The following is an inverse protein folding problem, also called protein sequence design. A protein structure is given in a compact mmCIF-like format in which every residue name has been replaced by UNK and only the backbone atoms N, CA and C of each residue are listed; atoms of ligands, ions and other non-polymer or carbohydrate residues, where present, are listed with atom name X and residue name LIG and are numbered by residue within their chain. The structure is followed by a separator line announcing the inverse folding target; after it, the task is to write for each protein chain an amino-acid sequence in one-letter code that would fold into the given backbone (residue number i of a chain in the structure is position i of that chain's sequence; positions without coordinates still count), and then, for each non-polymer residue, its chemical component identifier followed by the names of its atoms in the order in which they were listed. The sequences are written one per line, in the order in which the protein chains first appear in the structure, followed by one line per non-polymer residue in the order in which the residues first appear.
data_IF_510057218059
#
_entry.id   IF_510057218059
#
_cell.length_a   1.000
_cell.length_b   1.000
_cell.length_c   1.000
_cell.angle_alpha   90.00
_cell.angle_beta   90.00
_cell.angle_gamma   90.00
#
_symmetry.space_group_name_H-M   'P 1'
#
loop_
_entity.id
_entity.type
_entity.pdbx_description
1 polymer ?
#
# COMPACT_ATOMS: atom_id res chain seq x y z
N UNK A 1 -17.13 3.62 13.02
CA UNK A 1 -17.04 4.54 11.86
C UNK A 1 -15.85 5.44 12.13
N UNK A 2 -14.59 5.34 11.60
CA UNK A 2 -13.07 6.20 12.22
C UNK A 2 -13.79 7.80 12.23
N UNK A 3 -13.17 8.41 12.88
CA UNK A 3 -13.46 9.77 12.73
C UNK A 3 -12.91 10.31 11.58
N UNK A 4 -11.66 9.70 11.12
CA UNK A 4 -10.58 9.86 9.82
C UNK A 4 -11.69 9.60 8.73
N UNK A 5 -12.69 8.75 8.32
CA UNK A 5 -13.94 9.31 7.67
C UNK A 5 -14.17 10.51 6.99
N UNK A 6 -14.02 10.89 5.81
CA UNK A 6 -14.52 12.28 5.20
C UNK A 6 -16.35 12.04 5.35
N UNK A 7 -17.08 13.29 6.09
CA UNK A 7 -18.35 13.68 5.75
C UNK A 7 -18.71 12.46 3.96
N UNK A 8 -19.82 12.24 3.89
CA UNK A 8 -20.84 11.66 5.05
C UNK A 8 -21.24 10.70 5.97
N UNK A 9 -19.50 9.60 6.09
CA UNK A 9 -18.92 8.82 6.42
C UNK A 9 -19.05 8.77 7.63
N UNK A 10 -18.51 9.74 8.59
CA UNK A 10 -18.38 10.41 9.84
C UNK A 10 -19.39 10.19 10.57
N UNK A 11 -20.66 10.31 10.27
CA UNK A 11 -21.73 9.97 11.00
C UNK A 11 -22.02 8.49 12.08
N UNK A 12 -21.70 8.64 13.24
CA UNK A 12 -21.84 6.77 13.28
C UNK A 12 -23.19 6.80 13.72
N UNK A 13 -24.19 7.49 13.60
CA UNK A 13 -25.40 7.49 13.49
C UNK A 13 -25.90 6.45 12.24
N UNK A 14 -25.39 6.78 11.37
CA UNK A 14 -26.02 6.18 9.79
C UNK A 14 -24.53 5.05 9.46
N UNK A 15 -23.55 5.41 9.95
CA UNK A 15 -22.72 4.47 9.51
C UNK A 15 -21.58 3.86 10.57
N UNK A 16 -22.66 2.33 10.71
CA UNK A 16 -21.60 2.36 12.17
C UNK A 16 -20.52 0.77 11.88
N UNK A 17 -20.95 0.08 10.40
CA UNK A 17 -20.54 -0.81 10.09
C UNK A 17 -18.96 -0.49 9.43
N UNK A 18 -18.32 -1.31 10.08
CA UNK A 18 -16.85 -1.31 9.57
C UNK A 18 -16.38 -2.33 8.42
N UNK A 19 -15.99 -1.67 6.79
CA UNK A 19 -15.94 -2.64 6.00
C UNK A 19 -14.78 -3.35 6.16
N UNK A 20 -14.55 -4.40 5.16
CA UNK A 20 -13.23 -5.20 4.99
C UNK A 20 -13.18 -5.76 3.74
N UNK A 21 -11.83 -5.69 3.16
CA UNK A 21 -11.37 -6.86 2.02
C UNK A 21 -11.51 -7.99 2.31
N UNK A 22 -12.32 -8.48 1.26
CA UNK A 22 -12.56 -9.96 1.33
C UNK A 22 -13.65 -10.51 -0.33
N UNK A 23 -14.36 -11.42 0.27
CA UNK A 23 -15.88 -11.88 -1.05
C UNK A 23 -16.96 -11.74 -0.34
N UNK A 24 -17.45 -11.84 -1.63
CA UNK A 24 -19.26 -12.06 -1.37
C UNK A 24 -19.80 -12.77 -2.61
N UNK A 25 -20.72 -13.59 -2.43
CA UNK A 25 -21.05 -14.07 -3.21
C UNK A 25 -22.53 -13.48 -3.63
N UNK A 26 -22.86 -13.59 -4.98
CA UNK A 26 -23.89 -13.21 -5.83
C UNK A 26 -25.24 -13.82 -5.33
N UNK A 27 -26.31 -13.50 -4.85
CA UNK A 27 -27.90 -14.06 -4.25
C UNK A 27 -28.19 -13.78 -5.48
N UNK A 28 -28.50 -12.58 -6.19
CA UNK A 28 -29.67 -12.05 -6.76
C UNK A 28 -28.93 -10.93 -8.36
N UNK A 29 -28.79 -11.07 -9.03
CA UNK A 29 -28.65 -9.81 -10.49
C UNK A 29 -29.53 -10.07 -11.28
N UNK A 30 -29.20 -8.68 -11.86
CA UNK A 30 -30.09 -8.45 -13.37
C UNK A 30 -29.31 -8.13 -14.45
N UNK A 31 -27.98 -8.64 -13.73
CA UNK A 31 -26.72 -8.82 -14.84
C UNK A 31 -26.02 -9.73 -15.60
N UNK A 32 -26.21 -10.21 -16.78
CA UNK A 32 -26.32 -11.68 -17.24
C UNK A 32 -24.87 -11.77 -16.88
N UNK A 33 -24.10 -11.31 -16.95
CA UNK A 33 -22.20 -11.60 -16.73
C UNK A 33 -22.22 -11.90 -15.15
N UNK A 34 -23.22 -11.99 -14.31
CA UNK A 34 -22.93 -12.09 -12.59
C UNK A 34 -24.30 -12.64 -12.20
N UNK A 35 -24.08 -14.10 -12.66
CA UNK A 35 -24.97 -14.82 -12.08
C UNK A 35 -25.02 -15.20 -10.46
N UNK A 36 -26.18 -15.55 -10.26
CA UNK A 36 -25.91 -16.18 -8.90
C UNK A 36 -24.97 -17.40 -8.67
N UNK A 37 -24.39 -16.92 -7.24
CA UNK A 37 -23.03 -18.04 -6.95
C UNK A 37 -21.81 -17.08 -7.59
N UNK A 38 -21.59 -16.18 -8.46
CA UNK A 38 -20.67 -15.78 -8.44
C UNK A 38 -19.89 -15.05 -7.42
N UNK A 39 -18.44 -15.28 -7.22
CA UNK A 39 -17.86 -14.67 -6.26
C UNK A 39 -16.75 -13.50 -6.11
N UNK A 40 -17.39 -12.38 -5.67
CA UNK A 40 -16.97 -11.08 -6.06
C UNK A 40 -15.73 -10.68 -4.98
N UNK A 41 -14.42 -10.27 -5.28
CA UNK A 41 -13.87 -10.09 -4.30
C UNK A 41 -13.82 -8.04 -4.11
N UNK A 42 -13.82 -7.61 -3.41
CA UNK A 42 -14.12 -6.10 -3.12
C UNK A 42 -14.08 -5.47 -1.59
N UNK A 43 -14.31 -4.41 -1.43
CA UNK A 43 -14.92 -3.72 -0.27
C UNK A 43 -16.31 -4.00 0.55
N UNK A 44 -16.35 -4.94 1.54
CA UNK A 44 -17.41 -5.23 1.76
C UNK A 44 -17.50 -4.89 3.20
N UNK A 45 -19.31 -4.46 3.55
CA UNK A 45 -19.75 -4.45 4.93
C UNK A 45 -19.29 -5.91 5.59
N UNK A 46 -18.78 -5.61 6.35
CA UNK A 46 -18.94 -7.12 7.98
C UNK A 46 -20.09 -7.49 8.33
N UNK A 47 -21.28 -7.33 7.34
CA UNK A 47 -22.62 -7.77 7.74
C UNK A 47 -22.67 -9.47 7.26
N UNK A 48 -23.72 -9.83 7.54
CA UNK A 48 -24.38 -11.45 6.96
C UNK A 48 -25.61 -10.69 6.30
N UNK A 49 -25.99 -9.11 6.34
CA UNK A 49 -27.23 -9.08 5.64
C UNK A 49 -26.64 -8.40 4.39
N UNK A 50 -27.76 -8.92 3.20
CA UNK A 50 -27.73 -8.68 1.66
C UNK A 50 -27.15 -7.16 1.84
N UNK A 51 -26.26 -6.72 0.53
CA UNK A 51 -26.09 -5.10 0.29
C UNK A 51 -26.02 -5.15 -1.25
N UNK A 52 -26.94 -4.55 -1.24
CA UNK A 52 -27.54 -4.17 -2.79
C UNK A 52 -26.18 -3.54 -3.67
N UNK A 53 -26.09 -3.14 -4.65
CA UNK A 53 -24.39 -2.94 -5.82
C UNK A 53 -25.02 -2.44 -6.95
N UNK A 54 -24.86 -1.47 -7.36
CA UNK A 54 -25.06 -0.55 -8.55
C UNK A 54 -23.37 -1.11 -9.38
N UNK A 55 -23.59 -2.12 -10.11
CA UNK A 55 -22.59 -2.27 -10.97
C UNK A 55 -21.87 -2.20 -12.49
N UNK A 56 -20.91 -1.27 -13.12
CA UNK A 56 -20.85 -1.07 -14.17
C UNK A 56 -19.51 -2.12 -14.78
N UNK A 57 -19.31 -2.33 -15.44
CA UNK A 57 -18.55 -3.00 -16.32
C UNK A 57 -17.07 -2.14 -16.48
N UNK A 58 -16.24 -2.80 -16.01
CA UNK A 58 -14.49 -2.33 -16.27
C UNK A 58 -13.67 -2.79 -16.66
N UNK A 59 -12.62 -2.40 -17.34
CA UNK A 59 -11.41 -2.81 -18.15
C UNK A 59 -10.57 -3.30 -16.90
N UNK A 60 -9.71 -4.32 -17.04
CA UNK A 60 -10.11 -5.72 -17.85
C UNK A 60 -11.21 -6.61 -17.45
N UNK A 61 -12.04 -7.51 -18.27
CA UNK A 61 -12.89 -8.30 -18.42
C UNK A 61 -12.89 -8.58 -17.04
N UNK A 62 -13.77 -9.08 -16.11
CA UNK A 62 -14.28 -9.39 -14.96
C UNK A 62 -13.77 -8.21 -13.79
N UNK A 63 -13.59 -7.34 -14.06
CA UNK A 63 -13.69 -6.18 -12.95
C UNK A 63 -15.33 -5.28 -13.12
N UNK A 64 -15.40 -4.70 -12.01
CA UNK A 64 -16.73 -3.87 -11.73
C UNK A 64 -16.59 -2.84 -11.41
N UNK A 65 -17.26 -1.81 -11.15
CA UNK A 65 -17.17 -0.27 -10.06
C UNK A 65 -18.56 -0.37 -9.69
N UNK A 66 -18.85 0.33 -8.62
CA UNK A 66 -19.65 0.67 -7.74
C UNK A 66 -20.29 2.21 -8.38
N UNK A 67 -21.36 2.35 -8.64
CA UNK A 67 -21.61 3.83 -9.75
C UNK A 67 -22.63 3.97 -8.33
N UNK A 68 -23.43 3.73 -7.37
CA UNK A 68 -24.17 4.20 -6.65
C UNK A 68 -23.84 5.86 -6.18
N UNK A 69 -24.61 6.53 -6.07
CA UNK A 69 -24.65 7.77 -5.37
C UNK A 69 -23.78 8.53 -4.34
N UNK A 70 -24.62 7.40 -3.51
CA UNK A 70 -24.02 7.55 -1.79
C UNK A 70 -22.26 7.21 -1.81
N UNK A 71 -21.87 6.51 -2.90
CA UNK A 71 -20.73 5.64 -2.41
C UNK A 71 -19.24 6.77 -3.30
N UNK A 72 -19.99 7.79 -3.85
CA UNK A 72 -18.73 8.44 -5.23
C UNK A 72 -18.23 9.28 -4.47
N UNK A 73 -18.00 9.57 -3.30
CA UNK A 73 -17.35 10.69 -2.31
C UNK A 73 -15.95 9.63 -1.26
N UNK A 74 -16.50 8.40 -1.91
CA UNK A 74 -15.10 7.19 -1.04
C UNK A 74 -14.07 7.83 -2.74
N UNK A 75 -12.81 6.83 -2.23
CA UNK A 75 -11.22 6.49 -3.16
C UNK A 75 -12.16 5.60 -4.21
N UNK A 76 -12.16 6.35 -5.44
CA UNK A 76 -12.69 4.95 -6.15
C UNK A 76 -11.59 3.42 -6.40
N UNK A 77 -10.74 3.25 -5.70
CA UNK A 77 -10.06 2.01 -5.37
C UNK A 77 -11.39 1.67 -4.15
N UNK A 78 -12.33 1.81 -3.47
CA UNK A 78 -12.98 1.35 -2.68
C UNK A 78 -14.33 0.64 -3.61
N UNK A 79 -14.74 0.89 -4.62
CA UNK A 79 -15.76 0.82 -5.34
C UNK A 79 -15.44 -0.33 -6.68
N UNK A 80 -13.67 -0.75 -6.63
CA UNK A 80 -13.85 -1.79 -7.43
C UNK A 80 -13.91 -3.12 -6.95
N UNK A 81 -14.51 -4.25 -7.79
CA UNK A 81 -14.90 -5.55 -7.57
C UNK A 81 -14.16 -6.39 -8.45
N UNK A 82 -13.88 -7.17 -8.42
CA UNK A 82 -13.24 -8.31 -9.27
C UNK A 82 -13.89 -9.80 -9.23
N UNK A 83 -14.52 -10.38 -10.37
CA UNK A 83 -14.56 -11.79 -10.50
C UNK A 83 -13.81 -12.49 -9.93
N UNK A 84 -14.00 -13.48 -9.06
CA UNK A 84 -12.80 -14.49 -8.80
C UNK A 84 -13.47 -16.10 -9.36
N UNK A 85 -12.44 -16.29 -10.09
CA UNK A 85 -12.53 -17.81 -10.45
C UNK A 85 -11.82 -18.77 -9.52
N UNK A 86 -12.74 -19.65 -8.89
CA UNK A 86 -12.08 -20.60 -8.12
C UNK A 86 -13.18 -21.75 -7.94
N UNK A 87 -12.23 -23.23 -7.57
CA UNK A 87 -12.99 -24.40 -8.26
C UNK A 87 -13.56 -24.67 -6.96
N UNK A 88 -13.27 -24.01 -5.50
CA UNK A 88 -14.37 -23.98 -4.54
C UNK A 88 -15.70 -23.72 -4.92
N UNK A 89 -16.50 -24.78 -4.22
CA UNK A 89 -18.15 -24.39 -3.75
C UNK A 89 -18.31 -23.11 -3.15
N UNK A 90 -19.49 -21.79 -3.43
CA UNK A 90 -19.38 -21.03 -2.58
C UNK A 90 -19.94 -21.70 -0.94
N UNK A 91 -20.49 -22.41 -0.82
CA UNK A 91 -20.95 -23.32 0.37
C UNK A 91 -19.48 -23.61 1.29
N UNK A 92 -18.55 -24.24 0.82
CA UNK A 92 -17.37 -24.34 1.18
C UNK A 92 -16.86 -23.40 1.65
N UNK A 93 -16.35 -22.27 0.37
CA UNK A 93 -16.26 -20.46 1.53
C UNK A 93 -16.84 -19.87 2.80
N UNK A 94 -18.07 -20.34 2.52
CA UNK A 94 -18.83 -19.19 3.59
C UNK A 94 -18.57 -20.14 5.07
N UNK A 95 -18.57 -21.63 4.76
CA UNK A 95 -18.17 -22.80 6.12
C UNK A 95 -16.76 -22.95 5.88
N UNK A 96 -15.85 -22.49 6.22
CA UNK A 96 -14.23 -22.52 6.23
C UNK A 96 -14.17 -23.43 7.17
N UNK A 97 -14.46 -23.26 8.15
CA UNK A 97 -14.07 -24.14 9.40
C UNK A 97 -14.40 -25.88 9.32
N UNK A 98 -15.39 -26.20 8.40
CA UNK A 98 -15.68 -27.51 8.30
C UNK A 98 -14.94 -28.33 6.68
N UNK A 99 -14.24 -27.65 6.39
CA UNK A 99 -14.02 -28.07 4.85
C UNK A 99 -12.89 -29.13 4.51
N UNK A 100 -13.11 -30.07 3.76
CA UNK A 100 -12.30 -30.88 3.38
C UNK A 100 -10.37 -30.07 3.62
N UNK A 101 -9.73 -31.46 3.88
CA UNK A 101 -7.91 -30.94 3.79
C UNK A 101 -7.91 -31.08 1.90
N UNK A 102 -8.59 -31.37 1.01
CA UNK A 102 -8.46 -31.25 -0.44
C UNK A 102 -8.95 -30.25 -0.59
N UNK A 103 -9.30 -28.83 -0.03
CA UNK A 103 -9.74 -27.74 -0.20
C UNK A 103 -8.76 -26.53 0.24
N UNK A 104 -7.58 -27.17 1.14
CA UNK A 104 -7.40 -26.00 2.13
C UNK A 104 -6.41 -24.73 1.06
N UNK A 105 -5.36 -25.74 0.33
CA UNK A 105 -4.95 -24.77 -0.15
C UNK A 105 -5.10 -23.81 -1.12
N UNK A 106 -6.51 -23.80 -2.07
CA UNK A 106 -7.34 -22.84 -2.61
C UNK A 106 -7.96 -21.93 -1.15
N UNK A 107 -8.61 -22.40 -0.13
CA UNK A 107 -9.01 -21.57 0.39
C UNK A 107 -7.55 -20.87 1.14
N UNK A 108 -6.25 -21.33 1.34
CA UNK A 108 -4.94 -20.09 2.08
C UNK A 108 -4.84 -19.23 0.50
N UNK A 109 -4.76 -19.90 -0.77
CA UNK A 109 -4.91 -18.67 -2.03
C UNK A 109 -6.21 -17.11 -1.70
N UNK A 110 -7.57 -17.58 -1.13
CA UNK A 110 -8.32 -16.86 -1.40
C UNK A 110 -8.30 -15.94 -0.15
N UNK A 111 -7.84 -16.47 1.17
CA UNK A 111 -6.96 -16.24 2.04
C UNK A 111 -6.15 -15.16 1.99
N UNK A 112 -5.73 -15.59 1.22
CA UNK A 112 -3.91 -14.47 0.72
C UNK A 112 -4.45 -13.49 -0.53
N UNK A 113 -5.68 -13.52 -1.34
CA UNK A 113 -6.44 -12.75 -2.12
C UNK A 113 -6.88 -11.41 -1.13
N UNK A 114 -7.48 -12.11 -0.23
CA UNK A 114 -8.47 -11.41 0.54
C UNK A 114 -7.42 -9.98 1.23
N UNK A 115 -6.11 -10.62 1.83
CA UNK A 115 -5.61 -10.10 2.83
C UNK A 115 -4.62 -9.20 2.37
N UNK A 116 -3.80 -9.74 1.07
CA UNK A 116 -2.99 -9.12 0.78
C UNK A 116 -3.38 -7.69 -1.06
N UNK A 117 -4.37 -8.94 -1.51
CA UNK A 117 -4.44 -8.11 -3.29
C UNK A 117 -4.26 -6.41 -3.21
N UNK A 118 -5.28 -6.03 -2.39
CA UNK A 118 -5.98 -4.37 -2.54
C UNK A 118 -4.03 -3.81 -2.25
N UNK A 119 -3.92 -4.39 -1.23
CA UNK A 119 -2.52 -3.81 -0.22
C UNK A 119 -0.88 -3.97 -1.30
N UNK A 120 -0.92 -4.88 -1.71
CA UNK A 120 0.45 -5.60 -2.52
C UNK A 120 -0.19 -4.52 -4.09
N UNK A 121 -0.42 -4.07 -4.68
CA UNK A 121 -1.33 -3.74 -5.81
C UNK A 121 -0.53 -2.20 -5.43
N UNK A 122 -1.16 -1.42 -4.77
CA UNK A 122 -0.59 -0.40 -3.91
C UNK A 122 0.83 -0.20 -4.09
N UNK A 123 1.59 -0.66 -3.59
CA UNK A 123 3.14 -1.06 -3.20
C UNK A 123 3.56 -0.87 -4.84
N UNK A 124 3.39 -2.51 -5.21
CA UNK A 124 4.10 -2.34 -7.12
C UNK A 124 3.43 -1.81 -7.52
N UNK A 125 2.21 -0.68 -8.14
CA UNK A 125 2.14 0.69 -8.57
C UNK A 125 2.87 1.76 -7.93
N UNK A 126 3.53 1.68 -6.69
CA UNK A 126 4.73 3.03 -6.69
C UNK A 126 6.11 2.63 -7.26
N UNK A 127 5.94 1.64 -7.04
CA UNK A 127 7.36 0.96 -7.31
C UNK A 127 7.61 0.77 -8.64
N UNK A 128 6.42 0.67 -9.95
CA UNK A 128 6.57 0.36 -11.05
C UNK A 128 5.87 1.56 -11.99
N UNK A 129 5.39 2.08 -11.58
CA UNK A 129 4.55 3.81 -12.44
C UNK A 129 4.91 4.56 -11.86
N UNK A 130 4.71 5.01 -10.74
CA UNK A 130 5.53 6.32 -10.08
C UNK A 130 7.10 6.35 -10.02
N UNK A 131 7.91 5.37 -9.68
CA UNK A 131 9.20 5.04 -9.87
C UNK A 131 9.20 4.51 -11.32
N UNK A 132 9.18 4.64 -12.86
CA UNK A 132 9.33 3.29 -13.56
C UNK A 132 10.39 3.00 -13.78
N UNK A 133 10.75 1.58 -14.04
CA UNK A 133 11.99 0.72 -14.40
C UNK A 133 12.21 0.94 -15.33
N UNK A 134 11.36 1.16 -16.39
CA UNK A 134 11.80 1.53 -18.15
C UNK A 134 12.19 3.03 -18.18
N UNK A 135 13.15 3.99 -19.02
CA UNK A 135 13.38 5.18 -19.19
C UNK A 135 12.31 5.44 -19.96
N UNK A 136 11.87 4.81 -21.05
CA UNK A 136 10.91 4.91 -21.70
C UNK A 136 9.56 5.55 -20.92
N UNK A 137 9.30 4.41 -19.82
CA UNK A 137 8.08 4.56 -19.46
C UNK A 137 7.43 6.21 -18.98
N UNK A 138 6.72 6.91 -18.84
CA UNK A 138 5.95 8.18 -18.10
C UNK A 138 5.36 7.60 -16.76
N UNK A 139 6.67 8.50 -16.18
CA UNK A 139 5.92 8.44 -14.52
C UNK A 139 4.01 8.51 -14.49
N UNK A 140 3.69 8.15 -13.07
CA UNK A 140 2.34 8.48 -13.42
C UNK A 140 2.50 9.04 -11.36
N UNK A 141 1.71 10.49 -12.28
CA UNK A 141 1.76 11.00 -10.07
C UNK A 141 1.23 9.90 -9.22
N UNK A 142 1.65 10.06 -7.89
CA UNK A 142 1.05 8.99 -7.01
C UNK A 142 -0.27 9.07 -6.59
N UNK A 143 -1.24 10.64 -6.86
CA UNK A 143 -2.42 10.86 -6.70
C UNK A 143 -3.07 10.57 -7.90
N UNK A 144 -2.28 10.34 -9.33
CA UNK A 144 -3.14 10.51 -10.56
C UNK A 144 -3.43 11.89 -10.90
N UNK A 145 -4.03 11.89 -12.19
CA UNK A 145 -4.05 13.74 -12.27
C UNK A 145 -4.95 14.70 -11.90
N UNK A 146 -5.26 14.09 -10.33
CA UNK A 146 -6.05 14.97 -9.53
C UNK A 146 -5.58 16.24 -8.84
N UNK A 147 -4.17 16.54 -9.00
CA UNK A 147 -3.45 17.42 -8.08
C UNK A 147 -3.32 18.38 -8.37
N UNK A 148 -3.16 18.55 -9.86
CA UNK A 148 -2.64 19.93 -10.36
C UNK A 148 -1.02 20.03 -10.05
N UNK A 149 -0.72 19.31 -9.49
CA UNK A 149 0.58 19.48 -8.88
C UNK A 149 1.78 18.61 -10.29
N UNK A 150 2.79 19.18 -10.96
CA UNK A 150 3.28 18.18 -11.80
C UNK A 150 4.23 17.18 -11.05
N UNK A 151 3.76 15.89 -11.83
CA UNK A 151 4.89 14.98 -11.72
C UNK A 151 6.21 14.67 -12.83
N UNK A 152 7.30 15.00 -12.66
CA UNK A 152 8.38 14.91 -13.64
C UNK A 152 9.13 13.87 -13.63
N UNK A 153 9.84 13.50 -14.86
CA UNK A 153 10.44 12.98 -15.13
C UNK A 153 11.82 12.70 -14.05
N UNK A 154 12.44 14.08 -13.82
CA UNK A 154 13.21 14.58 -12.65
C UNK A 154 12.55 13.86 -11.38
N UNK A 155 11.24 14.43 -11.21
CA UNK A 155 10.94 13.42 -9.98
C UNK A 155 10.93 12.01 -9.65
N UNK A 156 10.81 11.37 -10.56
CA UNK A 156 11.19 9.82 -11.09
C UNK A 156 11.80 9.68 -10.82
N UNK A 157 13.00 10.07 -11.17
CA UNK A 157 14.84 9.74 -11.48
C UNK A 157 15.40 9.67 -9.87
N UNK A 158 15.81 8.64 -10.37
CA UNK A 158 16.50 7.62 -8.73
C UNK A 158 17.85 7.88 -8.91
N UNK A 159 18.31 7.81 -9.87
CA UNK A 159 20.01 7.71 -10.36
C UNK A 159 20.47 8.48 -9.24
N UNK A 160 20.40 10.07 -8.75
CA UNK A 160 21.16 10.53 -7.68
C UNK A 160 20.63 10.57 -6.03
N UNK A 161 19.32 9.58 -5.78
CA UNK A 161 18.55 9.65 -4.60
C UNK A 161 19.06 8.38 -4.11
N UNK A 162 18.95 8.82 -2.18
CA UNK A 162 18.73 7.69 -1.45
C UNK A 162 16.86 7.48 -1.22
N UNK A 163 16.55 6.22 -1.65
CA UNK A 163 15.48 6.25 -1.70
C UNK A 163 14.96 5.21 0.02
N UNK A 164 13.94 5.64 1.22
CA UNK A 164 13.87 5.58 1.94
C UNK A 164 12.63 4.97 2.63
N UNK A 165 12.96 3.73 2.99
CA UNK A 165 11.17 3.37 3.54
C UNK A 165 10.89 3.41 4.91
N UNK A 166 10.37 4.28 5.27
CA UNK A 166 9.58 4.54 6.61
C UNK A 166 9.06 3.56 6.79
N UNK A 167 8.56 2.86 8.05
CA UNK A 167 7.69 1.87 8.14
C UNK A 167 7.61 0.67 7.35
N UNK A 168 8.61 0.07 6.98
CA UNK A 168 9.46 -0.68 6.03
C UNK A 168 8.36 -1.91 6.32
N UNK A 169 8.50 -2.88 7.03
CA UNK A 169 8.17 -4.12 7.32
C UNK A 169 6.38 -3.99 6.87
N UNK A 170 5.62 -3.02 6.86
CA UNK A 170 4.20 -2.97 6.61
C UNK A 170 4.08 -3.28 5.17
N UNK A 171 2.35 -4.18 5.02
CA UNK A 171 2.46 -5.03 3.45
C UNK A 171 2.85 -3.91 2.66
N UNK A 172 2.46 -3.22 2.39
CA UNK A 172 2.47 -2.03 1.48
C UNK A 172 4.07 -1.79 0.98
N UNK A 173 4.65 -1.53 2.54
CA UNK A 173 6.08 -1.40 2.03
C UNK A 173 6.49 -2.36 1.43
N UNK A 174 6.52 -3.77 2.34
CA UNK A 174 6.78 -5.08 1.98
C UNK A 174 6.80 -5.15 -0.28
N UNK A 175 5.47 -4.98 -0.60
CA UNK A 175 5.25 -4.49 -2.22
C UNK A 175 5.61 -4.16 -2.80
N UNK A 176 5.97 -2.77 -2.32
CA UNK A 176 7.26 -2.09 -2.97
C UNK A 176 8.84 -2.68 -3.07
N UNK A 177 9.51 -2.88 -1.98
CA UNK A 177 10.51 -3.50 -1.67
C UNK A 177 10.52 -4.54 -2.57
N UNK A 178 9.66 -5.62 -2.73
CA UNK A 178 10.05 -6.77 -3.21
C UNK A 178 9.53 -6.17 -4.71
N UNK A 179 9.66 -5.24 -5.39
CA UNK A 179 9.47 -4.88 -6.70
C UNK A 179 10.38 -3.89 -7.43
N UNK A 180 10.60 -3.24 -6.37
CA UNK A 180 11.81 -2.10 -6.19
C UNK A 180 13.25 -2.69 -6.04
N UNK A 181 13.39 -3.75 -5.10
CA UNK A 181 15.20 -4.85 -5.21
C UNK A 181 15.09 -5.40 -6.44
N UNK A 182 14.10 -5.75 -7.24
CA UNK A 182 14.24 -6.87 -8.64
C UNK A 182 14.72 -5.04 -9.60
N UNK A 183 14.90 -3.90 -9.77
CA UNK A 183 14.62 -3.23 -10.74
C UNK A 183 16.52 -3.17 -11.32
N UNK A 184 16.79 -3.17 -12.43
CA UNK A 184 16.99 -3.39 -13.18
C UNK A 184 18.71 -1.85 -12.47
N UNK A 185 20.20 -2.12 -12.65
CA UNK A 185 21.38 -1.14 -12.60
C UNK A 185 21.45 0.12 -13.02
N UNK A 186 20.67 0.14 -14.57
CA UNK A 186 20.42 1.59 -14.90
C UNK A 186 19.08 2.56 -14.32
N UNK A 187 18.38 2.19 -13.86
CA UNK A 187 17.18 2.81 -12.94
C UNK A 187 17.48 2.98 -11.92
N UNK A 188 18.34 1.95 -10.65
CA UNK A 188 19.05 1.96 -9.85
C UNK A 188 18.71 3.23 -8.46
N UNK A 189 18.61 2.97 -7.70
CA UNK A 189 19.05 4.48 -6.70
C UNK A 189 20.47 4.58 -6.40
N UNK A 190 21.08 4.88 -5.62
CA UNK A 190 22.18 5.34 -5.05
C UNK A 190 22.05 4.52 -3.70
N UNK A 191 21.06 4.11 -2.90
CA UNK A 191 21.25 3.16 -1.92
C UNK A 191 19.21 3.40 -1.56
N UNK A 192 18.78 2.18 -0.80
CA UNK A 192 18.14 1.71 -0.32
C UNK A 192 17.75 1.72 1.42
N UNK A 193 17.20 2.82 2.01
CA UNK A 193 17.50 2.71 3.51
C UNK A 193 15.77 2.09 3.95
N UNK A 194 15.59 0.87 4.60
CA UNK A 194 14.74 0.30 5.28
C UNK A 194 14.74 0.67 6.76
N UNK A 195 13.56 1.08 7.24
CA UNK A 195 13.59 1.57 8.66
C UNK A 195 12.08 1.05 9.35
N UNK A 196 12.68 -0.05 10.25
CA UNK A 196 11.88 -0.85 10.66
C UNK A 196 12.03 -0.96 12.05
N UNK A 197 10.77 -1.87 13.12
CA UNK A 197 10.56 -2.60 14.31
C UNK A 197 11.45 -3.88 13.55
N UNK A 198 10.95 -4.47 12.91
CA UNK A 198 11.87 -5.54 12.68
C UNK A 198 12.67 -5.85 11.76
N UNK A 199 14.21 -5.27 11.82
CA UNK A 199 15.18 -5.59 11.76
C UNK A 199 15.69 -6.91 10.92
N UNK A 200 15.35 -8.00 11.72
CA UNK A 200 16.54 -9.19 11.59
C UNK A 200 15.62 -9.59 10.21
N UNK A 201 14.10 -9.63 10.49
CA UNK A 201 13.64 -10.14 9.31
C UNK A 201 13.38 -9.65 7.92
N UNK A 202 13.68 -8.23 7.70
CA UNK A 202 13.38 -7.46 7.00
C UNK A 202 15.09 -7.16 6.00
N UNK A 203 16.29 -7.62 7.00
CA UNK A 203 17.74 -7.52 6.62
C UNK A 203 17.75 -9.34 5.66
N UNK A 204 17.14 -10.13 6.34
CA UNK A 204 17.42 -11.57 5.45
C UNK A 204 16.97 -11.49 4.56
N UNK A 205 15.38 -10.38 4.03
CA UNK A 205 14.54 -10.69 3.18
C UNK A 205 15.21 -9.92 2.14
N UNK A 206 15.65 -8.70 2.20
CA UNK A 206 17.05 -7.64 1.42
C UNK A 206 18.25 -8.78 0.78
N UNK A 207 18.58 -9.34 1.87
CA UNK A 207 20.32 -10.09 1.38
C UNK A 207 19.42 -11.09 0.56
N UNK A 208 18.21 -11.96 0.47
CA UNK A 208 17.74 -13.04 -0.25
C UNK A 208 17.31 -12.39 -1.28
N UNK A 209 17.19 -11.24 -1.91
CA UNK A 209 16.39 -10.72 -2.78
C UNK A 209 17.85 -9.89 -3.49
N UNK A 210 19.52 -9.91 -2.79
CA UNK A 210 20.48 -9.18 -3.60
C UNK A 210 20.29 -8.00 -4.56
N UNK A 211 19.46 -7.14 -3.95
CA UNK A 211 19.27 -5.86 -5.26
C UNK A 211 21.01 -5.44 -5.57
N UNK A 212 20.67 -4.81 -6.42
CA UNK A 212 22.18 -4.30 -7.57
C UNK A 212 22.31 -2.80 -6.87
N UNK A 213 22.07 -2.45 -5.59
CA UNK A 213 22.41 -1.18 -5.15
C UNK A 213 22.53 -1.58 -3.66
N UNK A 214 23.34 -0.27 -3.06
CA UNK A 214 23.60 -0.64 -1.20
C UNK A 214 22.21 -0.93 -0.72
N UNK A 215 22.39 -1.53 -0.08
CA UNK A 215 20.91 -1.21 1.07
C UNK A 215 21.08 -1.48 2.23
N UNK A 216 20.60 -0.90 3.09
CA UNK A 216 20.61 -0.64 4.59
C UNK A 216 19.48 -0.76 5.41
N UNK A 217 19.03 -1.99 6.45
CA UNK A 217 17.53 -1.76 6.89
C UNK A 217 18.24 -1.94 8.69
N UNK A 218 17.76 -0.34 8.93
CA UNK A 218 18.12 0.11 10.50
C UNK A 218 16.40 -0.47 11.55
N UNK A 219 17.25 -0.25 12.58
CA UNK A 219 15.36 0.20 13.62
C UNK A 219 15.84 1.63 14.00
N UNK A 220 14.64 2.51 14.38
CA UNK A 220 13.67 3.56 14.71
C UNK A 220 14.63 4.54 15.85
N UNK A 221 15.37 3.04 16.64
CA UNK A 221 16.47 3.88 17.51
C UNK A 221 17.66 4.10 16.67
N UNK A 222 18.12 3.65 15.23
CA UNK A 222 19.95 3.62 14.83
C UNK A 222 19.62 4.72 13.84
N UNK A 223 18.60 5.29 14.03
CA UNK A 223 18.43 6.84 12.79
C UNK A 223 19.26 7.95 13.43
N UNK A 224 19.47 8.03 14.48
CA UNK A 224 21.13 9.25 15.06
C UNK A 224 22.13 8.30 14.57
N UNK A 225 22.38 7.06 14.69
CA UNK A 225 23.66 6.34 14.61
C UNK A 225 24.97 7.38 13.96
N UNK A 226 26.00 7.34 13.79
CA UNK A 226 27.29 7.96 13.48
C UNK A 226 27.27 6.92 12.00
N UNK A 227 27.32 5.09 12.29
CA UNK A 227 27.09 4.83 11.17
C UNK A 227 26.26 5.14 9.85
N UNK A 228 25.30 5.25 9.71
CA UNK A 228 24.22 5.72 9.51
C UNK A 228 24.32 6.90 8.57
N UNK A 229 25.04 8.18 9.40
CA UNK A 229 25.24 9.23 8.98
C UNK A 229 26.51 9.18 7.94
N UNK A 230 27.54 8.00 7.77
CA UNK A 230 28.51 8.17 7.15
C UNK A 230 27.90 7.31 5.78
N UNK A 231 27.25 6.23 6.22
CA UNK A 231 26.87 5.48 5.08
C UNK A 231 26.25 6.24 4.38
N UNK A 232 25.27 7.50 4.55
CA UNK A 232 24.79 8.65 3.44
C UNK A 232 25.60 9.63 3.02
N UNK A 233 26.82 9.56 3.63
CA UNK A 233 27.99 10.59 3.08
C UNK A 233 28.39 9.87 1.85
N UNK A 234 29.19 8.54 2.53
CA UNK A 234 29.58 8.00 1.34
C UNK A 234 28.70 7.67 -0.39
N UNK A 235 27.70 7.67 0.06
CA UNK A 235 26.70 7.62 -1.19
C UNK A 235 26.25 8.77 -1.63
N UNK A 236 26.93 9.95 -1.07
CA UNK A 236 26.12 11.46 -1.69
C UNK A 236 25.47 11.95 -2.53
N UNK A 237 23.99 11.88 -2.20
CA UNK A 237 23.32 11.85 -2.42
C UNK A 237 22.91 13.30 -2.67
N UNK A 238 22.52 13.51 -3.87
CA UNK A 238 21.94 15.11 -4.07
C UNK A 238 20.20 15.07 -4.72
N UNK A 239 19.70 13.65 -4.12
CA UNK A 239 18.20 13.55 -3.67
C UNK A 239 17.62 12.60 -2.86
N UNK A 240 16.40 13.12 -1.65
CA UNK A 240 16.30 11.95 -0.80
C UNK A 240 14.67 11.76 -1.15
N UNK A 241 14.53 10.43 -1.50
CA UNK A 241 12.41 9.78 -1.83
C UNK A 241 12.76 9.44 -0.71
N UNK A 242 11.64 9.82 0.12
CA UNK A 242 11.02 9.13 1.50
C UNK A 242 9.62 8.64 1.19
N UNK A 243 9.39 7.44 1.66
CA UNK A 243 7.94 6.45 1.32
C UNK A 243 7.79 6.10 2.78
N UNK A 244 6.91 7.27 2.90
CA UNK A 244 5.86 7.26 4.96
C UNK A 244 4.97 6.30 4.58
N UNK A 245 4.96 4.93 5.00
CA UNK A 245 4.08 4.19 4.71
C UNK A 245 3.19 3.63 6.14
N UNK A 246 3.34 4.89 7.30
CA UNK A 246 2.73 5.26 8.51
C UNK A 246 4.00 5.14 9.66
N UNK A 247 5.16 5.75 9.39
CA UNK A 247 5.93 5.52 10.66
C UNK A 247 5.23 6.48 11.72
N UNK A 248 6.25 6.00 12.58
CA UNK A 248 6.07 6.09 14.11
C UNK A 248 6.34 7.53 14.42
N UNK A 249 5.65 8.06 14.97
CA UNK A 249 5.53 9.53 15.98
C UNK A 249 7.36 10.17 15.88
N UNK A 250 7.45 11.30 15.17
CA UNK A 250 8.70 12.01 15.41
C UNK A 250 9.81 11.02 14.25
N UNK A 251 9.70 10.01 13.64
CA UNK A 251 10.60 9.09 12.77
C UNK A 251 10.98 10.18 11.42
N UNK A 252 9.93 10.57 10.83
CA UNK A 252 10.36 11.69 9.54
C UNK A 252 10.77 13.03 10.01
N UNK A 253 10.80 13.22 11.06
CA UNK A 253 11.57 14.62 11.31
C UNK A 253 12.67 14.43 11.84
N UNK A 254 12.94 13.36 12.42
CA UNK A 254 14.29 12.82 12.93
C UNK A 254 14.89 12.37 11.50
N UNK A 255 14.54 12.12 10.93
CA UNK A 255 15.30 11.27 9.50
C UNK A 255 15.80 13.08 8.67
N UNK A 256 15.12 13.96 8.86
CA UNK A 256 15.17 15.46 7.94
C UNK A 256 16.18 15.81 8.74
N UNK A 257 16.36 15.89 10.09
CA UNK A 257 17.54 16.49 10.90
C UNK A 257 19.13 15.48 10.56
N UNK A 258 19.06 14.58 10.19
CA UNK A 258 20.13 13.23 10.31
C UNK A 258 20.17 13.75 8.63
N UNK A 259 19.97 14.01 7.55
CA UNK A 259 19.53 14.58 6.14
C UNK A 259 20.50 15.76 6.39
N UNK A 260 19.83 16.91 6.84
CA UNK A 260 19.98 17.73 6.66
C UNK A 260 21.35 18.70 7.43
N UNK A 261 21.05 18.32 9.04
CA UNK A 261 22.32 18.87 9.47
C UNK A 261 23.29 17.82 10.10
N UNK A 262 23.34 16.58 10.50
CA UNK A 262 24.09 15.31 10.61
C UNK A 262 25.13 15.12 9.26
N UNK A 263 24.56 14.87 8.25
CA UNK A 263 25.11 14.78 6.86
C UNK A 263 25.59 15.61 6.19
N UNK A 264 25.34 17.11 6.45
CA UNK A 264 25.26 18.65 5.96
C UNK A 264 25.11 18.06 4.20
N UNK A 265 23.62 18.05 3.85
CA UNK A 265 23.24 17.80 2.74
C UNK A 265 22.11 18.81 2.65
N UNK A 266 21.89 19.58 2.96
CA UNK A 266 21.20 21.11 2.93
C UNK A 266 20.42 20.95 1.60
N UNK A 267 21.42 21.15 0.95
CA UNK A 267 21.26 21.30 -0.70
C UNK A 267 20.50 20.20 -1.37
N UNK A 268 20.08 18.98 -0.94
CA UNK A 268 19.82 18.03 -1.31
C UNK A 268 18.24 18.15 -1.53
N UNK A 269 17.56 17.71 -2.75
CA UNK A 269 16.00 17.57 -2.81
C UNK A 269 15.71 16.48 -2.33
N UNK A 270 14.04 16.81 -1.91
CA UNK A 270 13.59 16.33 -0.74
C UNK A 270 12.33 16.20 -1.30
N UNK A 271 12.05 14.50 -1.88
CA UNK A 271 10.74 14.38 -2.08
C UNK A 271 10.15 13.75 -0.74
N UNK A 272 8.62 13.83 -0.48
CA UNK A 272 7.96 12.66 0.68
C UNK A 272 6.81 12.32 -0.26
N UNK A 273 6.44 10.97 -0.17
CA UNK A 273 5.57 10.52 -0.27
C UNK A 273 4.68 9.90 0.82
N UNK A 274 3.51 10.46 1.31
CA UNK A 274 3.08 9.87 2.63
C UNK A 274 2.22 8.94 2.00
N UNK A 275 2.19 7.55 1.92
CA UNK A 275 1.08 6.50 1.87
C UNK A 275 0.23 5.82 2.60
N UNK A 276 0.44 6.39 4.06
CA UNK A 276 -0.35 5.65 5.43
C UNK A 276 0.23 6.59 6.60
N UNK A 277 -0.30 6.70 7.56
CA UNK A 277 -0.44 7.21 8.64
C UNK A 277 -0.26 6.17 10.42
N UNK A 278 0.07 6.39 11.16
CA UNK A 278 0.42 5.84 11.94
C UNK A 278 -0.71 5.30 13.03
N UNK A 279 -0.81 4.19 12.78
CA UNK A 279 -2.83 3.81 13.76
C UNK A 279 -2.33 4.10 15.37
N UNK A 280 -2.82 4.58 15.55
CA UNK A 280 -2.99 5.50 17.01
C UNK A 280 -4.06 4.60 17.95
N UNK A 281 -4.17 3.95 19.21
CA UNK A 281 -5.30 3.88 19.76
C UNK A 281 -5.31 4.64 20.36
N UNK A 282 -7.01 5.12 20.04
CA UNK A 282 -8.03 6.47 20.45
C UNK A 282 -8.30 5.42 22.45
N UNK A 283 -7.69 6.28 23.02
CA UNK A 283 -8.25 6.01 24.86
C UNK A 283 -9.32 7.16 24.78
N UNK A 284 -10.68 6.39 24.82
CA UNK A 284 -11.61 7.35 25.32
C UNK A 284 -11.34 8.31 26.22
N UNK A 285 -11.71 9.51 26.32
CA UNK A 285 -10.92 10.53 27.27
C UNK A 285 -9.49 11.49 27.16
N UNK A 286 -8.75 10.86 26.06
CA UNK A 286 -7.78 12.25 25.54
C UNK A 286 -8.52 13.09 25.02
N UNK A 287 -7.49 14.18 25.36
CA UNK A 287 -8.10 15.66 23.72
C UNK A 287 -7.35 15.54 22.73
N UNK A 288 -8.07 14.90 21.55
CA UNK A 288 -7.59 15.19 20.23
C UNK A 288 -6.21 16.61 20.22
N UNK A 289 -5.38 16.02 20.15
CA UNK A 289 -4.14 17.15 19.88
C UNK A 289 -4.23 16.50 17.94
N UNK A 290 -5.04 17.83 17.22
CA UNK A 290 -4.71 17.93 15.72
C UNK A 290 -3.69 17.94 15.10
#
# INVERSE_FOLDING_TARGET
VSPSYPAPYNDPSQWGIVPAWGFASIEESNIPELTPGTLLHGFWPTSSAPTDLKLQASEPSGNWVEISEHRQQLMGFYNRYTVIKTSLPVSAILDAQHVSSSYQDELDRLGWLAHFQAIWRAGYFLARYVFPSQKEQKPIYPLGDVAGVPWTKEDADLSSAVVVSLSAAGKTARSFAYSFERRSKETAPLGFLQVTSAVEGLSQATQSAAPPFPSKTIGYGDLSDEELVQWIKDLGPSKFVILDFGARDGALKRLLEIIKVKASLEASKIVIIQIGSQQKVLIIGSPLIL
#
